data_IF_876242988497
#
_entry.id   IF_876242988497
#
_cell.length_a   1.000
_cell.length_b   1.000
_cell.length_c   1.000
_cell.angle_alpha   90.00
_cell.angle_beta   90.00
_cell.angle_gamma   90.00
#
_symmetry.space_group_name_H-M   'P 1'
#
loop_
_entity.id
_entity.type
_entity.pdbx_description
1 polymer ?
#
# COMPACT_ATOMS: atom_id res chain seq x y z
N UNK A 1 -7.82 27.47 8.10
CA UNK A 1 -8.20 25.92 7.52
C UNK A 1 -7.72 25.11 8.50
N UNK A 2 -8.30 25.28 9.37
CA UNK A 2 -7.81 23.64 10.20
C UNK A 2 -7.63 22.39 9.58
N UNK A 3 -6.37 22.11 9.58
CA UNK A 3 -5.93 20.17 9.09
C UNK A 3 -6.56 19.78 10.02
N UNK A 4 -7.45 18.58 9.53
CA UNK A 4 -8.39 17.69 10.13
C UNK A 4 -7.23 16.57 11.15
N UNK A 5 -7.76 16.48 12.37
CA UNK A 5 -7.14 15.37 13.58
C UNK A 5 -6.24 13.94 13.52
N UNK A 6 -6.37 13.61 11.86
CA UNK A 6 -5.60 12.10 11.36
C UNK A 6 -4.01 12.23 11.56
N UNK A 7 -3.60 13.58 11.95
CA UNK A 7 -1.92 13.42 11.82
C UNK A 7 -1.62 13.56 13.47
N UNK A 8 -2.44 13.29 14.44
CA UNK A 8 -1.83 12.53 15.74
C UNK A 8 -0.95 11.63 16.02
N UNK A 9 -0.69 10.95 15.31
CA UNK A 9 0.21 9.47 15.73
C UNK A 9 1.93 9.51 14.83
N UNK A 10 2.37 9.90 15.10
CA UNK A 10 4.28 9.47 15.04
C UNK A 10 3.68 8.28 14.32
N UNK A 11 3.83 8.24 13.28
CA UNK A 11 4.33 6.88 11.83
C UNK A 11 6.11 6.59 12.02
N UNK A 12 6.51 5.47 12.09
CA UNK A 12 7.71 5.35 11.87
C UNK A 12 7.83 3.93 10.81
N UNK A 13 8.77 3.45 10.27
CA UNK A 13 9.14 2.14 9.25
C UNK A 13 8.89 1.11 10.33
N UNK A 14 8.40 0.99 11.70
CA UNK A 14 8.60 -0.11 12.33
C UNK A 14 6.80 -0.13 12.90
N UNK A 15 6.10 1.02 12.04
CA UNK A 15 4.47 0.75 12.43
C UNK A 15 3.50 -0.05 12.12
N UNK A 16 2.76 -0.99 12.89
CA UNK A 16 2.00 -2.21 12.28
C UNK A 16 0.42 -1.61 11.96
N UNK A 17 -0.08 -2.15 11.34
CA UNK A 17 -1.60 -1.85 10.89
C UNK A 17 -1.47 -0.54 10.03
N UNK A 18 -0.95 -0.27 8.63
CA UNK A 18 -1.23 0.66 8.50
C UNK A 18 -1.32 0.54 6.59
N UNK A 19 -2.32 1.55 6.22
CA UNK A 19 -2.01 1.48 4.76
C UNK A 19 -1.16 2.45 3.87
N UNK A 20 -0.34 2.39 3.25
CA UNK A 20 0.90 2.62 2.66
C UNK A 20 0.38 2.60 1.06
N UNK A 21 1.35 3.85 0.56
CA UNK A 21 1.73 4.34 -0.98
C UNK A 21 3.38 2.89 -1.34
N UNK A 22 2.77 3.57 -2.65
CA UNK A 22 4.53 2.85 -2.91
C UNK A 22 4.08 3.70 -4.42
N UNK A 23 5.14 4.58 -4.60
CA UNK A 23 5.40 5.67 -5.56
C UNK A 23 6.24 5.44 -6.54
N UNK A 24 6.37 5.10 -7.86
CA UNK A 24 6.53 4.72 -9.02
C UNK A 24 7.48 6.40 -9.27
N UNK A 25 8.22 6.67 -10.16
CA UNK A 25 9.21 7.41 -10.87
C UNK A 25 8.19 7.84 -12.21
N UNK A 26 7.55 7.10 -12.77
CA UNK A 26 6.67 7.35 -13.93
C UNK A 26 5.48 8.59 -12.84
N UNK A 27 5.19 8.51 -11.93
CA UNK A 27 4.46 9.42 -10.97
C UNK A 27 2.92 8.07 -10.94
N UNK A 28 2.97 6.61 -11.32
CA UNK A 28 2.31 6.29 -10.73
C UNK A 28 2.15 5.29 -9.46
N UNK A 29 1.25 4.99 -9.00
CA UNK A 29 1.47 4.68 -7.19
C UNK A 29 0.19 3.73 -7.04
N UNK A 30 0.85 2.51 -6.28
CA UNK A 30 0.15 1.31 -5.44
C UNK A 30 -0.02 1.85 -4.33
N UNK A 31 -1.72 1.85 -3.27
CA UNK A 31 -1.71 1.92 -2.20
C UNK A 31 -2.10 -0.04 -1.81
N UNK A 32 -1.59 -0.45 -0.43
CA UNK A 32 -1.36 -1.45 -0.21
C UNK A 32 -1.79 -1.22 1.14
N UNK A 33 -1.90 -2.37 2.22
CA UNK A 33 -2.12 -2.51 3.97
C UNK A 33 -1.25 -3.78 4.36
N UNK A 34 -0.58 -3.25 5.70
CA UNK A 34 -0.67 -4.51 6.27
C UNK A 34 -0.70 -4.22 7.64
N UNK A 35 -1.07 -5.49 8.23
CA UNK A 35 -0.98 -5.54 9.76
C UNK A 35 0.73 -5.58 10.47
N UNK A 36 1.81 -6.09 9.78
CA UNK A 36 2.86 -6.03 9.95
C UNK A 36 3.51 -4.48 10.38
N UNK A 37 5.05 -4.78 10.51
CA UNK A 37 5.34 -4.00 10.61
C UNK A 37 6.11 -3.28 9.06
N UNK A 38 5.40 -1.69 8.79
CA UNK A 38 5.64 -1.24 7.42
C UNK A 38 7.22 -1.65 6.54
N UNK A 39 8.23 -1.81 7.49
CA UNK A 39 9.52 -2.14 6.76
C UNK A 39 9.80 -2.98 6.58
N UNK A 40 8.89 -4.13 6.70
CA UNK A 40 8.81 -5.86 6.56
C UNK A 40 8.29 -5.56 4.93
N UNK A 41 7.15 -5.36 4.60
CA UNK A 41 5.97 -4.96 3.75
C UNK A 41 7.32 -4.53 2.41
N UNK A 42 7.64 -3.29 2.82
CA UNK A 42 8.34 -2.72 2.06
C UNK A 42 9.83 -3.35 1.25
N UNK A 43 10.32 -3.99 1.82
CA UNK A 43 11.41 -5.06 1.99
C UNK A 43 11.13 -6.08 1.05
N UNK A 44 9.68 -6.43 1.29
CA UNK A 44 9.12 -7.93 0.24
C UNK A 44 8.95 -7.29 -1.01
N UNK A 45 8.19 -6.00 -1.50
CA UNK A 45 8.01 -5.07 -2.40
C UNK A 45 9.29 -4.67 -3.22
N UNK A 46 10.60 -4.80 -2.25
CA UNK A 46 11.85 -4.25 -3.23
C UNK A 46 12.35 -5.82 -3.84
N UNK A 47 12.38 -6.51 -3.02
CA UNK A 47 12.54 -8.11 -3.19
C UNK A 47 11.72 -8.63 -4.55
N UNK A 48 10.57 -8.20 -4.55
CA UNK A 48 9.99 -8.54 -5.71
C UNK A 48 10.29 -8.07 -7.42
N UNK A 49 10.58 -7.02 -7.06
CA UNK A 49 11.32 -5.77 -8.14
C UNK A 49 12.07 -6.28 -8.58
N UNK A 50 13.30 -6.63 -7.35
CA UNK A 50 14.57 -7.41 -8.14
C UNK A 50 14.18 -8.39 -8.65
N UNK A 51 13.54 -9.42 -8.32
CA UNK A 51 13.65 -10.93 -8.88
C UNK A 51 12.02 -10.89 -9.46
N UNK A 52 11.75 -10.05 -10.18
CA UNK A 52 10.55 -10.67 -10.89
C UNK A 52 10.77 -11.57 -11.74
N UNK A 53 9.73 -12.42 -11.88
CA UNK A 53 9.37 -13.45 -12.77
C UNK A 53 8.03 -13.86 -12.97
N UNK A 54 7.78 -13.80 -13.96
CA UNK A 54 6.38 -13.96 -14.53
C UNK A 54 6.12 -15.37 -14.37
N UNK A 55 4.59 -15.51 -13.66
CA UNK A 55 3.94 -16.66 -13.12
C UNK A 55 4.74 -16.88 -11.66
N UNK A 56 4.94 -16.19 -11.12
CA UNK A 56 6.05 -16.67 -9.42
C UNK A 56 5.26 -15.53 -8.40
N UNK A 57 5.58 -16.04 -7.34
CA UNK A 57 5.25 -14.65 -6.28
C UNK A 57 5.53 -13.83 -6.51
N UNK A 58 6.87 -13.39 -7.29
CA UNK A 58 7.18 -12.53 -7.48
C UNK A 58 6.81 -11.34 -8.25
N UNK A 59 5.54 -12.08 -9.09
CA UNK A 59 4.69 -11.36 -9.94
C UNK A 59 3.48 -10.67 -9.81
N UNK A 60 3.73 -9.38 -8.84
CA UNK A 60 2.89 -8.53 -8.81
C UNK A 60 2.85 -7.37 -9.38
N UNK A 61 1.54 -6.69 -9.12
CA UNK A 61 1.59 -5.34 -9.97
C UNK A 61 2.54 -4.67 -10.17
N UNK A 62 3.05 -4.01 -8.79
CA UNK A 62 4.50 -3.46 -9.00
C UNK A 62 5.79 -3.80 -9.43
N UNK A 63 6.22 -5.04 -9.13
CA UNK A 63 7.44 -5.47 -9.55
C UNK A 63 6.66 -5.59 -11.56
N UNK A 64 5.75 -6.20 -11.96
CA UNK A 64 5.33 -6.33 -12.94
C UNK A 64 5.48 -4.96 -13.78
N UNK A 65 4.83 -4.08 -13.84
CA UNK A 65 5.57 -2.61 -14.25
C UNK A 65 6.42 -2.08 -14.01
N UNK A 66 7.29 -2.13 -12.91
CA UNK A 66 8.60 -1.56 -12.80
C UNK A 66 9.78 -2.49 -13.54
N UNK A 67 9.55 -3.65 -14.06
CA UNK A 67 9.85 -4.40 -15.00
C UNK A 67 9.81 -4.27 -16.65
N UNK A 68 8.27 -3.77 -16.74
CA UNK A 68 7.94 -3.46 -18.14
C UNK A 68 8.01 -2.24 -18.57
N UNK A 69 8.68 -0.82 -17.32
CA UNK A 69 9.63 -0.31 -17.57
C UNK A 69 10.94 0.44 -17.25
N UNK A 70 11.58 -0.77 -17.15
CA UNK A 70 12.91 -0.60 -17.24
C UNK A 70 13.31 0.11 -15.64
N UNK A 71 12.25 0.42 -14.51
CA UNK A 71 12.98 0.78 -13.45
C UNK A 71 13.33 0.14 -12.46
N UNK A 72 13.59 0.16 -11.25
CA UNK A 72 14.31 -0.32 -10.68
C UNK A 72 13.72 0.01 -8.75
N UNK A 73 14.48 -1.43 -7.85
CA UNK A 73 14.13 -1.35 -6.91
C UNK A 73 14.11 -0.23 -5.73
N UNK A 74 15.25 0.95 -6.38
CA UNK A 74 16.18 1.54 -5.99
C UNK A 74 15.27 3.24 -5.76
N UNK A 75 14.54 2.72 -7.23
CA UNK A 75 13.82 4.13 -7.23
C UNK A 75 12.43 3.96 -6.88
N UNK A 76 11.75 3.25 -6.00
CA UNK A 76 10.85 2.71 -5.47
C UNK A 76 10.98 3.43 -4.08
N UNK A 77 9.83 4.41 -4.19
CA UNK A 77 9.53 5.51 -3.01
C UNK A 77 8.39 5.31 -2.39
N UNK A 78 8.41 5.20 -0.99
CA UNK A 78 7.01 5.02 -0.34
C UNK A 78 6.79 6.05 0.96
N UNK A 79 5.61 6.05 1.27
CA UNK A 79 5.18 6.32 2.61
C UNK A 79 4.26 6.06 3.22
N UNK A 80 3.43 5.96 4.39
CA UNK A 80 2.22 5.35 5.50
C UNK A 80 1.68 7.00 5.26
N UNK A 81 0.33 6.78 4.82
CA UNK A 81 -0.81 7.09 4.60
C UNK A 81 -1.83 7.40 6.00
N UNK A 82 -2.07 6.56 6.53
CA UNK A 82 -3.09 6.11 7.87
C UNK A 82 -2.15 4.88 8.17
N UNK A 83 -2.09 5.14 9.88
CA UNK A 83 -2.42 3.74 10.94
C UNK A 83 -3.59 3.90 11.66
N UNK A 84 -4.31 2.70 11.03
CA UNK A 84 -5.26 1.87 12.32
C UNK A 84 -4.64 1.93 13.51
N UNK A 85 -5.79 2.22 14.35
CA UNK A 85 -5.66 2.25 15.52
C UNK A 85 -7.47 1.54 15.80
N UNK A 86 -6.61 0.63 16.77
CA UNK A 86 -8.52 -0.30 17.24
C UNK A 86 -9.20 0.72 18.29
N UNK A 87 -10.50 0.67 17.99
CA UNK A 87 -11.35 1.69 18.90
C UNK A 87 -11.55 1.02 19.97
N UNK A 88 -11.85 1.96 20.94
CA UNK A 88 -11.98 1.69 22.28
C UNK A 88 -13.26 0.38 22.79
N UNK A 89 -14.04 0.21 21.81
CA UNK A 89 -15.33 -0.49 21.71
C UNK A 89 -15.10 -1.82 20.99
N UNK A 90 -13.46 -1.99 20.66
CA UNK A 90 -13.79 -3.11 19.66
C UNK A 90 -13.40 -2.57 18.44
N UNK A 91 -13.88 -4.22 17.82
CA UNK A 91 -14.04 -4.10 15.82
C UNK A 91 -12.90 -4.58 15.75
N UNK A 92 -13.27 -4.91 14.04
CA UNK A 92 -12.15 -6.11 13.67
C UNK A 92 -11.54 -5.06 13.00
N UNK A 93 -10.14 -4.86 13.34
CA UNK A 93 -9.28 -4.40 12.82
C UNK A 93 -8.84 -4.45 11.04
N UNK A 94 -9.25 -5.79 11.07
CA UNK A 94 -8.35 -6.33 9.67
C UNK A 94 -9.53 -5.59 8.75
N UNK A 95 -10.99 -5.75 9.20
CA UNK A 95 -12.21 -5.14 8.09
C UNK A 95 -12.18 -3.50 8.24
N UNK A 96 -11.90 -3.04 9.01
CA UNK A 96 -11.18 -1.70 9.16
C UNK A 96 -10.16 -0.97 8.18
N UNK A 97 -8.99 -1.79 8.15
CA UNK A 97 -7.95 -1.72 7.54
C UNK A 97 -7.84 -2.10 5.87
N UNK A 98 -8.94 -3.09 5.39
CA UNK A 98 -9.38 -3.10 3.76
C UNK A 98 -10.69 -2.10 3.53
N UNK A 99 -11.38 -1.69 4.44
CA UNK A 99 -12.15 -0.14 4.31
C UNK A 99 -11.51 1.15 3.96
N UNK A 100 -10.26 0.80 5.26
CA UNK A 100 -9.23 2.41 4.53
C UNK A 100 -8.23 1.98 3.46
N UNK A 101 -8.23 0.82 2.82
CA UNK A 101 -7.46 0.55 1.48
C UNK A 101 -8.04 1.05 0.44
N UNK A 102 -9.45 0.54 0.58
CA UNK A 102 -10.11 0.77 -0.60
C UNK A 102 -10.58 2.06 -0.82
N UNK A 103 -10.88 3.17 0.64
CA UNK A 103 -11.04 4.10 0.63
C UNK A 103 -9.79 5.06 -0.08
N UNK A 104 -8.61 5.01 0.25
CA UNK A 104 -7.38 5.27 -0.19
C UNK A 104 -7.10 4.91 -1.61
N UNK A 105 -7.39 3.78 -2.40
CA UNK A 105 -7.28 3.55 -3.83
C UNK A 105 -8.03 4.43 -4.46
N UNK A 106 -9.14 4.82 -3.98
CA UNK A 106 -10.55 5.69 -4.80
C UNK A 106 -9.78 6.85 -4.38
N UNK A 107 -9.14 7.38 -3.89
CA UNK A 107 -8.95 8.59 -3.28
C UNK A 107 -7.89 9.23 -4.32
N UNK A 108 -7.12 8.21 -4.39
CA UNK A 108 -5.64 8.41 -5.33
C UNK A 108 -5.72 8.16 -6.33
N UNK A 109 -7.01 8.08 -6.80
CA UNK A 109 -7.04 7.01 -8.27
C UNK A 109 -5.89 6.02 -8.85
N UNK A 110 -5.69 4.93 -7.83
CA UNK A 110 -4.64 3.92 -7.84
C UNK A 110 -4.70 3.12 -8.81
N UNK A 111 -5.92 2.80 -9.34
CA UNK A 111 -6.12 1.71 -10.17
C UNK A 111 -5.98 2.00 -11.44
N UNK A 112 -5.30 0.34 -12.22
CA UNK A 112 -5.18 0.35 -13.22
C UNK A 112 -6.11 1.05 -14.58
N UNK A 113 -6.14 2.04 -15.68
CA UNK A 113 -4.21 2.15 -16.30
C UNK A 113 -4.05 3.55 -15.30
N UNK A 114 -4.70 4.07 -14.95
CA UNK A 114 -4.65 5.38 -13.82
C UNK A 114 -3.19 4.88 -12.94
N UNK A 115 -3.06 4.10 -11.91
CA UNK A 115 -1.96 3.40 -11.16
C UNK A 115 -1.59 2.23 -11.24
N UNK A 116 -1.62 1.66 -10.23
CA UNK A 116 -0.55 -0.06 -10.16
C UNK A 116 -1.81 -0.86 -9.53
N UNK A 117 -2.79 -0.58 -8.58
CA UNK A 117 -3.71 -1.62 -8.46
C UNK A 117 -4.38 -2.31 -9.43
N UNK A 118 -4.73 -3.23 -9.27
CA UNK A 118 -5.41 -3.94 -10.34
C UNK A 118 -6.81 -4.04 -9.82
N UNK A 119 -6.97 -3.84 -8.71
CA UNK A 119 -8.05 -3.65 -8.03
C UNK A 119 -7.81 -3.27 -6.66
N UNK A 120 -9.30 -2.87 -6.23
CA UNK A 120 -9.32 -2.65 -4.71
C UNK A 120 -10.13 -4.09 -4.36
N UNK A 121 -9.61 -4.62 -3.16
CA UNK A 121 -9.96 -5.75 -2.58
C UNK A 121 -11.57 -5.80 -1.78
N UNK A 122 -12.65 -5.50 -2.21
CA UNK A 122 -13.86 -5.64 -1.88
C UNK A 122 -13.71 -7.26 -1.42
N UNK A 123 -13.39 -7.63 -0.56
CA UNK A 123 -13.84 -9.01 0.06
C UNK A 123 -15.18 -7.98 0.26
N UNK A 124 -16.22 -9.57 -0.19
CA UNK A 124 -17.42 -9.23 0.41
C UNK A 124 -17.77 -9.53 1.71
N UNK A 125 -17.74 -8.60 2.46
CA UNK A 125 -17.59 -8.45 3.94
C UNK A 125 -19.19 -9.05 4.14
N UNK A 126 -19.28 -9.74 3.98
CA UNK A 126 -21.10 -10.80 4.11
C UNK A 126 -20.64 -12.01 4.93
#
# INVERSE_FOLDING_TARGET
GELPNYMLYHTTCETKFVVYMLKCPCGMAYIGQTIRMAKERIKEHRNNIRNFKVNTATDTPVSRHFNSLGHNASQLRWLILERIIQAKRGGDMRKSLGQREAYWIKRMNTLTPNGLNDYWSLSPFL
#
